data_IF_302089297671
#
_entry.id   IF_302089297671
#
_cell.length_a   1.000
_cell.length_b   1.000
_cell.length_c   1.000
_cell.angle_alpha   90.00
_cell.angle_beta   90.00
_cell.angle_gamma   90.00
#
_symmetry.space_group_name_H-M   'P 1'
#
loop_
_entity.id
_entity.type
_entity.pdbx_description
1 polymer ?
#
# COMPACT_ATOMS: atom_id res chain seq x y z
N UNK A 1 20.30 -47.13 -26.19
CA UNK A 1 20.79 -46.17 -25.37
C UNK A 1 19.62 -44.70 -24.58
N UNK A 2 19.41 -45.37 -23.23
CA UNK A 2 18.14 -44.29 -22.60
C UNK A 2 18.49 -42.97 -22.67
N UNK A 3 18.29 -42.48 -23.83
CA UNK A 3 19.50 -40.89 -24.15
C UNK A 3 18.67 -40.01 -23.04
N UNK A 4 17.47 -39.82 -22.77
CA UNK A 4 16.82 -38.84 -22.17
C UNK A 4 15.25 -39.36 -21.30
N UNK A 5 15.03 -38.69 -20.32
CA UNK A 5 13.89 -39.31 -19.55
C UNK A 5 13.46 -38.00 -18.58
N UNK A 6 11.91 -38.40 -19.13
CA UNK A 6 11.14 -37.12 -18.68
C UNK A 6 10.47 -37.97 -17.35
N UNK A 7 10.58 -37.30 -16.27
CA UNK A 7 9.81 -37.44 -15.12
C UNK A 7 8.65 -36.06 -14.55
N UNK A 8 7.74 -36.48 -14.32
CA UNK A 8 6.64 -35.06 -13.93
C UNK A 8 6.26 -35.78 -12.76
N UNK A 9 6.09 -34.89 -11.30
CA UNK A 9 5.44 -35.09 -10.19
C UNK A 9 4.78 -33.66 -9.48
N UNK A 10 3.71 -34.06 -8.84
CA UNK A 10 3.79 -32.49 -7.96
C UNK A 10 4.30 -32.40 -7.11
N UNK A 11 4.34 -30.77 -7.03
CA UNK A 11 5.05 -29.83 -6.25
C UNK A 11 4.99 -30.20 -4.56
N UNK A 12 5.47 -30.99 -4.10
CA UNK A 12 5.33 -31.74 -2.11
C UNK A 12 5.03 -32.95 -1.94
N UNK A 13 4.48 -33.45 -3.71
CA UNK A 13 4.58 -34.98 -3.54
C UNK A 13 5.16 -35.83 -4.65
N UNK A 14 5.94 -36.40 -4.21
CA UNK A 14 6.97 -36.98 -4.46
C UNK A 14 6.51 -38.72 -4.83
N UNK A 15 5.79 -39.21 -4.29
CA UNK A 15 5.31 -40.07 -4.62
C UNK A 15 4.19 -40.46 -5.47
N UNK A 16 3.59 -39.66 -5.96
CA UNK A 16 2.52 -38.98 -7.35
C UNK A 16 3.77 -38.23 -8.24
N UNK A 17 4.50 -39.34 -9.04
CA UNK A 17 5.49 -39.40 -9.92
C UNK A 17 4.73 -40.13 -11.23
N UNK A 18 5.05 -39.47 -12.59
CA UNK A 18 4.60 -40.17 -13.98
C UNK A 18 5.77 -40.19 -14.42
N UNK A 19 6.61 -41.30 -14.89
CA UNK A 19 7.74 -41.34 -15.79
C UNK A 19 7.01 -41.07 -17.31
N UNK A 20 7.46 -40.44 -18.32
CA UNK A 20 6.89 -40.51 -19.53
C UNK A 20 7.46 -41.93 -20.15
N UNK A 21 6.37 -42.76 -20.56
CA UNK A 21 7.08 -44.10 -20.89
C UNK A 21 7.56 -44.23 -22.43
N UNK A 22 7.15 -43.24 -23.65
CA UNK A 22 7.53 -42.53 -24.75
C UNK A 22 8.38 -41.80 -24.68
N UNK A 23 9.84 -41.12 -24.87
CA UNK A 23 10.30 -39.65 -24.78
C UNK A 23 9.78 -39.25 -25.90
N UNK A 24 9.44 -37.86 -25.97
CA UNK A 24 8.89 -37.47 -27.57
C UNK A 24 9.96 -37.06 -28.70
N UNK A 25 9.93 -36.95 -29.46
CA UNK A 25 10.78 -36.74 -31.23
C UNK A 25 11.64 -35.52 -30.52
N UNK A 26 10.55 -34.43 -30.40
CA UNK A 26 11.19 -32.82 -30.05
C UNK A 26 10.78 -32.70 -28.81
N UNK A 27 11.15 -31.85 -28.06
CA UNK A 27 10.98 -30.99 -27.07
C UNK A 27 11.27 -29.56 -27.45
N UNK A 28 10.01 -28.75 -27.26
CA UNK A 28 10.63 -27.18 -27.33
C UNK A 28 10.81 -26.22 -25.87
N UNK A 29 11.53 -25.25 -25.79
CA UNK A 29 11.72 -24.59 -24.83
C UNK A 29 11.82 -23.10 -24.84
N UNK A 30 10.51 -22.37 -25.16
CA UNK A 30 10.48 -20.74 -25.27
C UNK A 30 11.18 -19.84 -23.66
N UNK A 31 11.89 -19.31 -23.52
CA UNK A 31 12.17 -17.92 -22.67
C UNK A 31 12.33 -16.46 -23.85
N UNK A 32 11.56 -15.78 -23.35
CA UNK A 32 11.59 -14.31 -24.00
C UNK A 32 11.60 -12.96 -23.22
N UNK A 33 12.87 -12.10 -23.57
CA UNK A 33 12.40 -10.74 -22.76
C UNK A 33 11.24 -9.77 -23.06
N UNK A 34 10.61 -9.25 -22.03
CA UNK A 34 9.70 -8.25 -22.57
C UNK A 34 10.66 -6.74 -22.61
N UNK A 35 10.00 -6.24 -24.37
CA UNK A 35 10.40 -5.21 -24.31
C UNK A 35 9.21 -4.40 -24.42
N UNK A 36 10.36 -2.80 -24.15
CA UNK A 36 9.68 -1.74 -24.40
C UNK A 36 9.40 -0.72 -25.60
N UNK A 37 9.58 -0.65 -26.26
CA UNK A 37 9.56 -0.34 -27.64
C UNK A 37 9.48 1.75 -27.61
N UNK A 38 10.63 2.23 -28.05
CA UNK A 38 10.43 3.80 -28.07
C UNK A 38 10.21 4.10 -29.56
N UNK A 39 9.42 4.98 -30.42
CA UNK A 39 9.83 5.35 -31.81
C UNK A 39 10.37 6.91 -31.41
N UNK A 40 11.60 7.17 -31.69
CA UNK A 40 12.45 8.30 -31.51
C UNK A 40 13.22 8.87 -32.78
N UNK A 41 12.43 10.27 -33.25
CA UNK A 41 12.87 10.51 -34.82
C UNK A 41 13.76 10.65 -34.91
N UNK A 42 14.90 10.90 -34.20
CA UNK A 42 16.57 11.10 -34.62
C UNK A 42 17.14 9.68 -34.54
N UNK A 43 16.41 8.90 -34.34
CA UNK A 43 16.84 7.43 -33.43
C UNK A 43 16.50 6.03 -34.38
N UNK A 44 15.30 6.26 -34.81
CA UNK A 44 14.26 5.18 -35.20
C UNK A 44 13.65 4.66 -34.18
N UNK A 45 13.41 3.39 -34.05
CA UNK A 45 12.91 2.24 -33.62
C UNK A 45 13.82 1.59 -32.91
N UNK A 46 13.89 1.95 -31.26
CA UNK A 46 14.66 1.30 -30.22
C UNK A 46 13.79 0.38 -29.22
N UNK A 47 14.32 -0.71 -28.99
CA UNK A 47 13.32 -1.49 -28.18
C UNK A 47 14.50 -2.05 -26.64
N UNK A 48 14.34 -1.81 -25.96
CA UNK A 48 14.79 -1.65 -24.51
C UNK A 48 14.28 -2.73 -23.48
N UNK A 49 14.75 -4.06 -23.44
CA UNK A 49 14.15 -4.88 -21.90
C UNK A 49 13.81 -4.10 -20.79
N UNK A 50 12.64 -4.41 -20.48
CA UNK A 50 12.03 -4.11 -19.13
C UNK A 50 11.68 -5.33 -18.43
N UNK A 51 11.30 -6.19 -18.75
CA UNK A 51 10.72 -7.67 -18.19
C UNK A 51 11.25 -8.83 -18.68
N UNK A 52 10.58 -10.14 -18.36
CA UNK A 52 10.45 -11.17 -18.98
C UNK A 52 9.03 -11.93 -19.48
N UNK A 53 9.31 -12.56 -20.39
CA UNK A 53 7.70 -13.38 -20.36
C UNK A 53 7.90 -14.38 -19.36
N UNK A 54 6.95 -15.79 -19.41
CA UNK A 54 6.95 -16.56 -18.28
C UNK A 54 7.83 -17.71 -19.32
N UNK A 55 8.82 -18.63 -19.54
CA UNK A 55 9.37 -19.45 -20.03
C UNK A 55 7.96 -20.49 -20.30
N UNK A 56 8.40 -21.31 -20.97
CA UNK A 56 7.40 -22.10 -21.62
C UNK A 56 7.64 -23.80 -22.28
N UNK A 57 7.46 -24.84 -22.13
CA UNK A 57 8.32 -26.17 -22.57
C UNK A 57 6.97 -27.29 -23.11
N UNK A 58 7.30 -27.47 -24.10
CA UNK A 58 5.81 -28.54 -24.99
C UNK A 58 6.44 -29.54 -25.58
N UNK A 59 5.52 -30.23 -25.98
CA UNK A 59 6.21 -31.27 -27.03
C UNK A 59 4.82 -32.06 -27.03
N UNK A 60 5.16 -32.92 -28.30
CA UNK A 60 4.15 -33.80 -28.82
C UNK A 60 5.04 -35.34 -28.70
N UNK A 61 4.05 -36.43 -28.10
CA UNK A 61 4.44 -37.88 -27.85
C UNK A 61 3.27 -38.33 -28.12
N UNK A 62 3.47 -39.91 -27.47
CA UNK A 62 2.80 -40.89 -27.79
C UNK A 62 2.41 -41.69 -26.42
N UNK A 63 1.12 -42.05 -26.02
CA UNK A 63 1.08 -42.55 -24.76
C UNK A 63 0.76 -44.23 -25.14
N UNK A 64 1.76 -45.51 -25.35
CA UNK A 64 1.31 -46.47 -26.05
C UNK A 64 0.41 -47.25 -25.60
N UNK A 65 -0.21 -48.14 -26.40
CA UNK A 65 -1.29 -49.12 -25.83
C UNK A 65 -0.77 -50.27 -25.13
N UNK A 66 -1.27 -50.86 -23.85
CA UNK A 66 -0.76 -51.41 -22.56
C UNK A 66 -0.10 -53.06 -23.49
N UNK A 67 -0.41 -53.35 -24.17
CA UNK A 67 -0.72 -54.45 -25.74
C UNK A 67 1.35 -53.79 -26.12
N UNK A 68 2.09 -53.17 -26.15
CA UNK A 68 3.36 -52.84 -26.28
C UNK A 68 4.21 -52.54 -25.01
N UNK A 69 3.96 -53.16 -24.18
CA UNK A 69 4.89 -52.94 -22.77
C UNK A 69 6.13 -53.81 -23.14
N UNK A 70 6.16 -54.87 -23.90
CA UNK A 70 7.35 -55.46 -24.61
C UNK A 70 7.98 -54.65 -25.30
N UNK A 71 8.23 -53.11 -25.60
CA UNK A 71 9.05 -53.05 -26.35
C UNK A 71 10.42 -52.06 -25.88
N UNK A 72 11.36 -52.36 -26.37
CA UNK A 72 12.84 -52.23 -25.66
C UNK A 72 12.52 -50.21 -25.05
N UNK A 73 12.46 -49.68 -26.43
CA UNK A 73 12.08 -47.91 -26.31
C UNK A 73 11.18 -47.24 -25.09
N UNK A 74 10.49 -48.46 -24.27
CA UNK A 74 9.91 -47.94 -22.67
C UNK A 74 10.41 -47.94 -22.14
N UNK A 75 10.27 -46.84 -20.94
CA UNK A 75 10.85 -46.08 -19.89
C UNK A 75 10.09 -47.43 -18.89
N UNK A 76 10.14 -47.46 -17.82
CA UNK A 76 9.71 -47.92 -16.36
C UNK A 76 8.26 -48.99 -16.48
N UNK A 77 7.32 -49.15 -15.88
CA UNK A 77 6.39 -49.88 -15.62
C UNK A 77 5.42 -49.22 -16.13
N UNK A 78 4.91 -49.67 -18.02
CA UNK A 78 3.55 -49.13 -18.80
C UNK A 78 2.78 -49.30 -18.18
N UNK A 79 1.54 -48.01 -18.05
CA UNK A 79 0.50 -47.80 -17.15
C UNK A 79 -0.48 -47.94 -18.39
N UNK A 80 -1.40 -47.91 -18.08
CA UNK A 80 -2.55 -47.78 -19.06
C UNK A 80 -2.62 -46.17 -19.39
N UNK A 81 -2.99 -45.78 -20.54
CA UNK A 81 -2.85 -44.12 -21.24
C UNK A 81 -3.72 -43.39 -20.16
N UNK A 82 -5.07 -44.08 -20.13
CA UNK A 82 -5.68 -43.20 -19.24
C UNK A 82 -5.38 -42.87 -17.84
N UNK A 83 -4.52 -43.64 -17.42
CA UNK A 83 -4.01 -42.98 -16.01
C UNK A 83 -3.33 -41.84 -16.17
N UNK A 84 -2.12 -42.14 -17.34
CA UNK A 84 -1.34 -40.92 -18.04
C UNK A 84 -2.34 -39.29 -17.83
N UNK A 85 -3.57 -40.00 -18.40
CA UNK A 85 -4.44 -38.23 -19.49
C UNK A 85 -4.94 -37.67 -17.71
N UNK A 86 -5.25 -38.65 -16.93
CA UNK A 86 -6.48 -38.25 -15.93
C UNK A 86 -5.58 -37.65 -15.03
N UNK A 87 -4.18 -38.39 -14.87
CA UNK A 87 -3.58 -37.35 -14.09
C UNK A 87 -2.60 -36.04 -14.39
N UNK A 88 -1.91 -35.86 -15.45
CA UNK A 88 -2.30 -34.50 -16.18
C UNK A 88 -3.26 -33.80 -16.56
N UNK A 89 -4.65 -34.33 -16.35
CA UNK A 89 -5.84 -33.39 -16.59
C UNK A 89 -5.93 -32.79 -15.14
N UNK A 90 -5.94 -33.67 -14.15
CA UNK A 90 -5.93 -33.18 -12.62
C UNK A 90 -5.18 -32.12 -12.30
N UNK A 91 -3.83 -32.20 -12.63
CA UNK A 91 -3.03 -30.85 -12.29
C UNK A 91 -3.67 -29.89 -12.79
N UNK A 92 -4.01 -29.92 -14.43
CA UNK A 92 -4.42 -28.76 -15.08
C UNK A 92 -5.43 -28.04 -14.46
N UNK A 93 -6.73 -29.35 -14.10
CA UNK A 93 -8.01 -28.43 -13.28
C UNK A 93 -7.94 -27.90 -12.38
N UNK A 94 -6.75 -28.83 -11.23
CA UNK A 94 -6.60 -27.96 -10.11
C UNK A 94 -5.85 -26.97 -10.10
N UNK A 95 -4.95 -26.47 -11.19
CA UNK A 95 -3.78 -26.05 -10.97
C UNK A 95 -2.71 -26.31 -9.78
N UNK A 96 -2.33 -27.15 -10.05
CA UNK A 96 -1.23 -27.79 -9.65
C UNK A 96 0.33 -27.33 -10.02
N UNK A 97 1.04 -27.35 -9.31
CA UNK A 97 2.29 -27.00 -9.60
C UNK A 97 3.04 -28.49 -9.75
N UNK A 98 3.48 -28.25 -11.21
CA UNK A 98 4.45 -29.85 -11.50
C UNK A 98 5.91 -29.35 -11.59
N UNK A 99 6.95 -30.30 -10.93
CA UNK A 99 8.44 -30.41 -11.36
C UNK A 99 8.24 -31.04 -12.73
N UNK A 100 8.79 -30.42 -13.59
CA UNK A 100 9.38 -30.90 -14.87
C UNK A 100 11.02 -31.46 -14.89
N UNK A 101 10.94 -32.64 -14.81
CA UNK A 101 12.37 -32.85 -14.71
C UNK A 101 12.90 -33.52 -16.34
N UNK A 102 14.02 -33.32 -16.86
CA UNK A 102 14.61 -33.93 -18.00
C UNK A 102 16.25 -34.05 -17.56
N UNK A 103 15.96 -35.56 -17.62
CA UNK A 103 16.76 -35.60 -17.80
C UNK A 103 18.68 -35.41 -18.90
N UNK A 104 19.54 -34.96 -18.67
CA UNK A 104 20.96 -35.68 -19.67
C UNK A 104 19.85 -34.23 -20.08
N UNK A 105 19.65 -32.70 -20.23
CA UNK A 105 19.25 -31.55 -20.84
C UNK A 105 20.03 -30.76 -19.59
N UNK A 106 20.04 -29.52 -20.01
CA UNK A 106 20.39 -28.40 -19.23
C UNK A 106 19.33 -27.85 -18.18
N UNK A 107 17.79 -28.41 -18.82
CA UNK A 107 16.57 -28.13 -18.23
C UNK A 107 16.25 -29.17 -16.70
N UNK A 108 16.64 -30.21 -15.96
CA UNK A 108 17.30 -30.78 -14.54
C UNK A 108 15.68 -30.70 -14.24
N UNK A 109 15.73 -29.55 -14.03
CA UNK A 109 14.08 -29.53 -13.10
C UNK A 109 13.03 -27.73 -13.21
N UNK A 110 12.24 -27.94 -13.38
CA UNK A 110 11.87 -26.67 -13.58
C UNK A 110 10.12 -26.79 -12.80
N UNK A 111 9.80 -26.03 -12.30
CA UNK A 111 8.48 -25.91 -11.49
C UNK A 111 7.13 -24.75 -12.30
N UNK A 112 6.53 -25.51 -13.24
CA UNK A 112 5.30 -25.33 -13.89
C UNK A 112 3.96 -25.42 -13.72
N UNK A 113 3.22 -24.74 -14.48
CA UNK A 113 1.67 -25.45 -14.66
C UNK A 113 1.43 -25.77 -15.91
N UNK A 114 0.74 -27.40 -15.97
CA UNK A 114 0.37 -27.53 -17.06
C UNK A 114 -1.12 -26.45 -17.86
N UNK A 115 -0.49 -25.67 -19.08
CA UNK A 115 -1.12 -24.46 -19.75
C UNK A 115 -2.15 -25.35 -20.59
N UNK A 116 -1.47 -26.24 -21.36
CA UNK A 116 -2.53 -26.83 -22.22
C UNK A 116 -2.28 -28.17 -22.17
N UNK A 117 -3.34 -29.78 -23.02
CA UNK A 117 -3.15 -30.59 -22.84
C UNK A 117 -4.44 -30.97 -23.74
N UNK A 118 -3.72 -31.70 -24.91
CA UNK A 118 -4.77 -32.27 -25.98
C UNK A 118 -4.29 -33.54 -26.20
N UNK A 119 -5.37 -34.19 -26.75
CA UNK A 119 -5.11 -35.98 -27.22
C UNK A 119 -5.99 -36.46 -28.02
N UNK A 120 -5.79 -37.33 -28.59
CA UNK A 120 -6.44 -37.83 -29.71
C UNK A 120 -6.19 -39.60 -30.08
N UNK A 121 -7.20 -39.68 -30.31
CA UNK A 121 -7.22 -41.77 -30.09
C UNK A 121 -6.93 -42.63 -31.17
N UNK A 122 -5.76 -43.34 -31.01
CA UNK A 122 -5.73 -44.13 -32.50
C UNK A 122 -6.53 -45.39 -32.61
N UNK A 123 -7.31 -46.34 -33.42
CA UNK A 123 -7.34 -47.40 -33.69
C UNK A 123 -6.67 -49.00 -33.46
N UNK A 124 -5.47 -48.23 -33.34
CA UNK A 124 -4.48 -49.02 -32.64
C UNK A 124 -4.67 -49.29 -31.04
N UNK A 125 -5.52 -48.17 -30.01
CA UNK A 125 -4.90 -47.71 -28.74
C UNK A 125 -4.02 -46.93 -28.43
N UNK A 126 -3.46 -46.66 -28.78
CA UNK A 126 -1.97 -45.48 -28.93
C UNK A 126 -3.25 -44.33 -28.90
N UNK A 127 -2.22 -43.26 -27.83
CA UNK A 127 -2.70 -42.07 -27.42
C UNK A 127 -1.82 -40.87 -28.00
N UNK A 128 -2.07 -40.43 -28.99
CA UNK A 128 -1.25 -39.08 -29.57
C UNK A 128 -1.61 -37.68 -28.63
N UNK A 129 -0.86 -36.94 -27.94
CA UNK A 129 -1.10 -35.86 -27.03
C UNK A 129 0.22 -35.09 -27.46
N UNK A 130 -0.73 -33.60 -27.00
CA UNK A 130 0.27 -32.67 -27.26
C UNK A 130 0.62 -31.80 -25.98
N UNK A 131 1.40 -31.37 -25.12
CA UNK A 131 1.69 -30.88 -23.59
C UNK A 131 2.12 -29.50 -23.89
N UNK A 132 1.49 -28.63 -23.02
CA UNK A 132 2.38 -27.16 -23.15
C UNK A 132 2.49 -27.09 -21.66
N UNK A 133 3.38 -26.68 -21.20
CA UNK A 133 3.30 -25.99 -19.43
C UNK A 133 3.99 -24.92 -19.44
N UNK A 134 3.89 -23.72 -18.79
CA UNK A 134 3.70 -22.66 -18.49
C UNK A 134 4.77 -22.09 -16.80
N UNK A 135 5.81 -21.66 -17.01
CA UNK A 135 6.55 -21.23 -15.97
C UNK A 135 5.52 -21.05 -14.52
N UNK A 136 5.61 -22.02 -13.66
CA UNK A 136 5.01 -21.20 -12.21
C UNK A 136 5.74 -19.96 -11.62
N UNK A 137 5.34 -19.13 -11.99
CA UNK A 137 5.51 -17.70 -11.42
C UNK A 137 4.89 -17.25 -10.41
N UNK A 138 5.77 -16.83 -9.20
CA UNK A 138 4.91 -16.36 -7.84
C UNK A 138 5.14 -14.72 -7.84
N UNK A 139 3.57 -14.57 -7.74
CA UNK A 139 3.71 -12.88 -7.18
C UNK A 139 4.45 -12.44 -6.12
N UNK A 140 5.74 -12.27 -5.91
CA UNK A 140 6.58 -11.45 -5.06
C UNK A 140 6.11 -10.12 -5.01
N UNK A 141 4.64 -10.14 -4.34
CA UNK A 141 4.46 -8.44 -3.45
C UNK A 141 5.73 -7.84 -2.71
N UNK A 142 6.63 -7.60 -3.56
CA UNK A 142 7.73 -6.27 -2.58
C UNK A 142 6.42 -5.46 -1.87
N UNK A 143 5.85 -5.55 -1.36
CA UNK A 143 4.83 -4.13 -0.53
C UNK A 143 6.19 -3.77 0.42
N UNK A 144 6.45 -2.49 -0.09
CA UNK A 144 6.91 -1.95 0.23
C UNK A 144 6.41 -0.69 1.34
N UNK A 145 5.64 -1.17 2.09
CA UNK A 145 4.82 -0.57 2.81
C UNK A 145 5.85 0.36 3.59
N UNK A 146 6.28 1.88 3.07
CA UNK A 146 6.55 2.61 3.19
C UNK A 146 6.19 2.84 5.02
N UNK A 147 6.73 2.62 6.21
CA UNK A 147 6.40 2.98 7.09
C UNK A 147 7.05 4.32 6.72
N UNK A 148 5.82 5.11 6.73
CA UNK A 148 5.35 6.69 7.10
C UNK A 148 5.92 6.40 8.26
N UNK A 149 7.19 7.43 8.43
CA UNK A 149 7.05 7.52 10.03
C UNK A 149 6.36 8.43 9.89
N UNK A 150 5.48 7.86 10.98
CA UNK A 150 4.21 8.67 12.00
C UNK A 150 4.76 9.91 12.50
N UNK A 151 4.36 10.99 12.05
CA UNK A 151 5.30 12.21 12.55
C UNK A 151 4.49 12.37 14.21
N UNK A 152 5.29 11.71 14.99
CA UNK A 152 5.46 11.94 16.20
C UNK A 152 5.56 13.04 16.89
N UNK A 153 5.35 14.21 16.92
CA UNK A 153 5.69 15.58 17.44
C UNK A 153 5.97 15.10 19.35
N UNK A 154 7.52 15.79 19.49
CA UNK A 154 7.87 16.02 21.00
C UNK A 154 7.13 16.78 21.50
N UNK A 155 6.86 16.93 22.49
CA UNK A 155 6.06 18.23 23.26
C UNK A 155 7.17 18.13 24.96
N UNK A 156 7.62 19.07 25.42
CA UNK A 156 8.04 19.44 26.10
C UNK A 156 7.04 20.04 27.68
N UNK A 157 6.58 19.53 28.18
CA UNK A 157 5.81 20.38 29.64
C UNK A 157 6.30 21.89 30.12
N UNK A 158 5.62 22.81 30.18
CA UNK A 158 5.90 24.11 30.45
C UNK A 158 5.74 24.66 31.81
N UNK A 159 4.52 23.80 32.09
CA UNK A 159 4.22 24.51 33.33
C UNK A 159 4.19 23.19 34.43
N UNK A 160 4.23 23.89 35.61
CA UNK A 160 4.39 22.97 36.93
C UNK A 160 2.52 22.16 36.92
N UNK A 161 1.55 23.10 36.75
CA UNK A 161 -0.08 22.78 36.31
C UNK A 161 -0.29 22.48 35.40
N UNK A 162 0.35 22.33 34.12
CA UNK A 162 -0.40 21.88 33.03
C UNK A 162 -0.47 19.94 33.18
N UNK A 163 -1.64 19.69 32.36
CA UNK A 163 -2.08 18.52 32.41
C UNK A 163 -1.92 17.60 31.44
N UNK A 164 -2.36 16.62 31.16
CA UNK A 164 -2.52 15.65 30.22
C UNK A 164 -3.59 15.89 29.30
N UNK A 165 -4.47 16.39 29.63
CA UNK A 165 -5.98 16.68 29.74
C UNK A 165 -5.74 18.10 28.93
N UNK A 166 -4.72 19.04 28.72
CA UNK A 166 -4.30 20.29 28.78
C UNK A 166 -3.67 20.07 27.21
N UNK A 167 -2.99 19.45 27.48
CA UNK A 167 -1.83 18.65 26.07
C UNK A 167 -2.95 18.57 24.71
N UNK A 168 -4.07 17.31 25.56
CA UNK A 168 -4.94 16.72 24.71
C UNK A 168 -5.67 17.72 24.14
N UNK A 169 -5.81 18.51 24.79
CA UNK A 169 -6.96 19.60 24.39
C UNK A 169 -6.45 20.63 23.26
N UNK A 170 -4.76 20.93 23.15
CA UNK A 170 -4.12 21.61 22.42
C UNK A 170 -3.44 20.77 21.11
N UNK A 171 -3.53 19.52 21.28
CA UNK A 171 -2.89 18.68 19.87
C UNK A 171 -3.95 17.95 19.68
N UNK A 172 -4.96 17.74 20.19
CA UNK A 172 -6.53 17.21 19.47
C UNK A 172 -7.99 17.84 19.43
N UNK A 173 -7.90 18.75 20.20
CA UNK A 173 -8.94 19.71 20.54
C UNK A 173 -9.87 19.00 21.11
N UNK A 174 -9.17 18.21 21.90
CA UNK A 174 -10.31 17.46 23.20
C UNK A 174 -9.50 16.87 24.09
N UNK A 175 -10.13 17.21 25.46
CA UNK A 175 -9.34 16.85 26.73
C UNK A 175 -9.57 15.33 26.98
N UNK A 176 -10.32 15.00 26.26
CA UNK A 176 -10.93 13.44 26.89
C UNK A 176 -9.51 12.06 26.35
N UNK A 177 -8.86 12.41 25.37
CA UNK A 177 -7.81 11.90 24.68
C UNK A 177 -6.66 11.83 25.15
N UNK A 178 -6.49 12.14 26.14
CA UNK A 178 -5.31 12.41 26.86
C UNK A 178 -4.64 10.81 27.16
N UNK A 179 -5.46 9.83 27.68
CA UNK A 179 -5.26 8.70 27.96
C UNK A 179 -4.42 8.26 26.47
N UNK A 180 -4.75 8.48 25.32
CA UNK A 180 -3.77 8.03 23.97
C UNK A 180 -2.54 8.67 24.19
N UNK A 181 -1.90 9.76 24.96
CA UNK A 181 -1.07 10.62 25.18
C UNK A 181 0.03 9.44 26.48
N UNK A 182 -0.86 9.26 27.46
CA UNK A 182 -0.65 8.21 28.43
C UNK A 182 0.25 7.26 28.11
N UNK A 183 -0.45 6.61 27.18
CA UNK A 183 -0.31 5.27 26.32
C UNK A 183 0.90 4.68 26.15
N UNK A 184 1.26 6.38 24.68
CA UNK A 184 2.60 6.34 24.27
C UNK A 184 3.47 6.46 24.88
N UNK A 185 3.11 7.11 26.48
CA UNK A 185 4.50 7.64 27.27
C UNK A 185 4.73 6.90 28.83
N UNK A 186 3.95 5.81 28.51
CA UNK A 186 3.53 5.00 29.76
C UNK A 186 5.06 4.86 30.91
N UNK A 187 5.88 4.37 30.43
CA UNK A 187 7.02 3.62 30.96
C UNK A 187 7.50 5.19 31.23
N UNK A 188 7.50 6.29 30.75
CA UNK A 188 8.35 7.69 31.32
C UNK A 188 7.41 8.32 32.18
N UNK A 189 6.14 8.31 32.36
CA UNK A 189 5.40 8.63 33.41
C UNK A 189 5.19 8.04 34.37
N UNK A 190 5.03 6.88 34.27
CA UNK A 190 4.89 5.67 35.32
C UNK A 190 6.30 5.56 35.95
N UNK A 191 7.78 5.52 35.49
CA UNK A 191 9.02 5.94 35.98
C UNK A 191 9.00 7.27 36.64
N UNK A 192 8.83 8.57 36.24
CA UNK A 192 9.37 9.59 36.68
C UNK A 192 7.83 9.68 38.14
N UNK A 193 6.57 9.30 37.97
CA UNK A 193 5.98 9.34 39.40
C UNK A 193 6.23 8.14 40.25
N UNK A 194 7.33 7.25 40.30
CA UNK A 194 7.57 6.29 41.04
C UNK A 194 8.77 7.07 41.65
N UNK A 195 9.59 8.14 41.25
CA UNK A 195 10.58 8.59 41.32
C UNK A 195 10.33 9.59 42.37
N UNK A 196 9.11 10.35 42.31
CA UNK A 196 9.02 11.41 42.85
C UNK A 196 8.00 10.73 43.97
N UNK A 197 7.39 9.43 44.32
CA UNK A 197 6.75 8.86 45.33
C UNK A 197 7.85 8.48 46.44
N UNK A 198 9.41 8.07 45.78
CA UNK A 198 10.22 7.71 47.22
C UNK A 198 10.85 9.01 47.46
N UNK A 199 10.72 10.17 46.82
CA UNK A 199 11.19 11.73 47.01
C UNK A 199 10.14 11.93 48.05
N UNK A 200 9.12 11.49 48.44
CA UNK A 200 7.66 12.33 49.62
C UNK A 200 7.19 13.05 49.11
N UNK A 201 7.26 12.98 47.29
CA UNK A 201 6.22 14.15 46.77
C UNK A 201 4.87 13.51 46.52
N UNK A 202 3.77 13.73 46.75
CA UNK A 202 2.60 14.08 46.46
C UNK A 202 2.27 13.57 44.97
N UNK A 203 1.79 12.39 44.15
CA UNK A 203 1.66 12.24 43.16
C UNK A 203 -0.29 12.53 43.45
N UNK A 204 -0.61 13.53 42.44
CA UNK A 204 -1.97 13.16 42.11
C UNK A 204 -3.01 12.32 41.53
N UNK A 205 -2.03 11.25 40.61
CA UNK A 205 -2.89 10.52 39.91
C UNK A 205 -1.85 9.93 38.93
N UNK A 206 -2.05 8.70 38.21
CA UNK A 206 -1.27 7.77 37.76
C UNK A 206 -0.82 8.93 36.28
N UNK A 207 -1.05 9.50 35.70
CA UNK A 207 -1.36 10.64 34.88
C UNK A 207 -0.86 11.86 35.38
N UNK A 208 0.11 12.11 36.30
CA UNK A 208 0.94 13.28 36.76
C UNK A 208 2.13 13.29 36.03
N UNK A 209 2.20 14.67 35.13
CA UNK A 209 3.51 14.79 34.22
C UNK A 209 4.08 16.36 35.26
N UNK A 210 4.87 16.10 35.08
CA UNK A 210 6.03 16.90 35.48
C UNK A 210 6.50 17.95 34.31
N UNK A 211 6.96 19.47 34.79
CA UNK A 211 7.72 20.88 33.96
C UNK A 211 9.24 20.06 33.68
N UNK A 212 8.88 20.14 32.26
CA UNK A 212 10.31 19.60 31.56
C UNK A 212 10.12 18.55 31.17
N UNK A 213 9.40 17.44 31.62
CA UNK A 213 9.26 16.21 30.59
C UNK A 213 8.80 16.26 29.27
N UNK A 214 10.03 15.93 28.43
CA UNK A 214 9.77 15.52 26.84
C UNK A 214 8.56 14.54 26.60
N UNK A 215 7.31 15.08 26.20
CA UNK A 215 6.37 13.77 26.07
C UNK A 215 6.27 13.42 24.44
N UNK A 216 5.93 12.32 24.22
CA UNK A 216 5.98 11.69 22.82
C UNK A 216 4.25 12.09 22.48
N UNK A 217 3.49 12.98 21.28
CA UNK A 217 2.56 13.32 20.98
C UNK A 217 2.03 12.91 19.76
N UNK A 218 1.11 11.01 20.06
CA UNK A 218 0.44 10.53 18.73
C UNK A 218 0.27 11.58 17.57
N UNK A 219 0.25 10.97 16.11
CA UNK A 219 -0.33 11.93 15.36
C UNK A 219 -1.57 12.32 15.10
N UNK A 220 -2.55 13.34 15.05
CA UNK A 220 -3.71 13.46 15.31
C UNK A 220 -4.40 13.28 13.61
N UNK A 221 -5.58 12.30 14.27
CA UNK A 221 -6.75 12.20 13.29
C UNK A 221 -6.82 13.12 11.94
N UNK A 222 -7.20 12.78 10.61
CA UNK A 222 -7.83 13.94 9.75
C UNK A 222 -9.18 15.00 10.99
N UNK A 223 -9.87 13.62 11.25
CA UNK A 223 -10.95 14.59 11.83
C UNK A 223 -10.28 15.84 13.34
N UNK A 224 -9.26 15.09 13.80
CA UNK A 224 -8.94 15.72 14.87
C UNK A 224 -8.03 17.26 14.41
N UNK A 225 -7.42 16.75 13.54
CA UNK A 225 -7.21 18.27 12.61
C UNK A 225 -7.83 19.16 12.01
N UNK A 226 -9.31 18.61 11.31
CA UNK A 226 -10.11 19.23 11.10
C UNK A 226 -10.26 20.40 12.31
N UNK A 227 -11.10 19.29 12.89
CA UNK A 227 -11.63 20.10 14.27
C UNK A 227 -10.57 21.21 15.04
N UNK A 228 -9.53 20.97 15.03
CA UNK A 228 -8.39 21.97 15.23
C UNK A 228 -8.05 23.28 14.67
N UNK A 229 -8.07 23.32 13.01
CA UNK A 229 -8.24 24.06 12.25
C UNK A 229 -9.85 24.96 12.28
N UNK A 230 -10.84 24.35 12.76
CA UNK A 230 -12.53 24.87 12.98
C UNK A 230 -11.99 25.58 13.89
N UNK A 231 -11.66 25.33 15.22
CA UNK A 231 -11.28 26.17 16.65
C UNK A 231 -10.25 26.94 16.53
N UNK A 232 -9.84 26.97 15.71
CA UNK A 232 -8.48 28.34 15.22
C UNK A 232 -9.58 29.43 14.68
N UNK A 233 -10.05 29.03 13.83
CA UNK A 233 -11.10 30.25 13.01
C UNK A 233 -12.01 30.46 13.58
N UNK A 234 -12.79 29.93 14.51
CA UNK A 234 -13.62 30.31 15.56
C UNK A 234 -12.95 31.53 16.45
N UNK A 235 -11.85 31.20 17.35
CA UNK A 235 -10.87 32.04 18.23
C UNK A 235 -10.67 33.53 17.30
N UNK A 236 -10.19 32.90 15.74
CA UNK A 236 -10.03 34.04 14.92
C UNK A 236 -11.18 35.23 15.06
N UNK A 237 -11.86 34.36 14.66
CA UNK A 237 -13.40 35.35 14.52
C UNK A 237 -13.87 35.95 15.77
N UNK A 238 -14.07 35.62 16.77
CA UNK A 238 -14.22 35.65 18.30
C UNK A 238 -13.00 36.89 18.75
N UNK A 239 -11.96 37.06 17.97
CA UNK A 239 -10.80 37.85 18.72
C UNK A 239 -11.21 39.18 17.83
N UNK A 240 -11.28 39.12 16.20
CA UNK A 240 -11.80 40.46 15.56
C UNK A 240 -13.24 40.87 15.73
N UNK A 241 -13.69 41.85 16.88
CA UNK A 241 -14.85 41.99 17.30
C UNK A 241 -15.66 42.45 15.82
N UNK A 242 -15.06 43.00 14.75
CA UNK A 242 -16.00 43.05 13.77
C UNK A 242 -17.09 41.88 13.22
N UNK A 243 -16.69 40.80 13.67
CA UNK A 243 -17.50 39.75 12.84
C UNK A 243 -18.86 39.22 13.92
N UNK A 244 -18.50 39.31 15.30
CA UNK A 244 -19.76 39.30 16.31
C UNK A 244 -18.73 37.76 16.75
N UNK A 245 -19.48 37.42 18.01
CA UNK A 245 -19.06 36.02 18.29
C UNK A 245 -19.86 34.90 17.96
N UNK A 246 -19.28 33.82 17.78
CA UNK A 246 -19.25 32.43 17.50
C UNK A 246 -18.74 31.48 18.81
N UNK A 247 -19.63 30.07 18.72
CA UNK A 247 -19.40 29.12 19.61
C UNK A 247 -18.09 28.58 19.55
N UNK A 248 -16.95 28.55 20.06
CA UNK A 248 -15.54 27.52 20.28
C UNK A 248 -15.62 25.96 20.22
N UNK A 249 -16.80 25.42 19.65
CA UNK A 249 -17.14 24.16 19.48
C UNK A 249 -16.14 23.50 18.75
N UNK A 250 -15.51 23.75 17.72
CA UNK A 250 -14.94 22.77 16.70
C UNK A 250 -15.52 22.29 16.02
N UNK A 251 -16.95 22.51 15.49
CA UNK A 251 -17.88 22.35 14.71
C UNK A 251 -18.08 23.61 13.63
N UNK A 252 -18.59 23.04 12.14
CA UNK A 252 -18.64 24.25 11.61
C UNK A 252 -20.28 24.48 11.62
N UNK A 253 -20.85 25.52 12.61
CA UNK A 253 -22.42 25.26 12.79
C UNK A 253 -22.88 26.65 12.48
N UNK A 254 -24.23 26.56 11.88
CA UNK A 254 -25.33 27.89 11.87
C UNK A 254 -24.49 28.90 12.14
N UNK A 255 -24.18 28.82 13.07
CA UNK A 255 -23.61 30.20 13.50
C UNK A 255 -22.66 30.66 12.60
N UNK A 256 -21.65 29.87 12.95
CA UNK A 256 -20.49 29.83 12.67
C UNK A 256 -19.92 30.14 10.82
N UNK A 257 -21.31 29.57 10.17
CA UNK A 257 -21.58 29.34 8.46
C UNK A 257 -22.39 30.61 8.40
N UNK A 258 -22.90 31.41 9.52
CA UNK A 258 -23.51 32.98 8.96
C UNK A 258 -22.46 33.86 9.05
N UNK A 259 -21.69 34.32 10.63
CA UNK A 259 -20.37 34.76 10.17
C UNK A 259 -19.77 34.45 9.22
N UNK A 260 -19.06 33.23 8.36
CA UNK A 260 -18.21 33.04 7.36
C UNK A 260 -18.96 34.15 6.15
N UNK A 261 -19.88 33.72 5.46
CA UNK A 261 -20.41 34.58 5.18
C UNK A 261 -20.83 35.90 4.63
N UNK A 262 -20.39 36.94 6.10
CA UNK A 262 -20.28 38.39 5.70
C UNK A 262 -18.71 38.46 5.81
N UNK A 263 -17.51 37.11 6.00
CA UNK A 263 -16.17 37.49 6.10
C UNK A 263 -15.81 37.86 5.07
N UNK A 264 -14.97 38.49 4.30
CA UNK A 264 -14.21 38.78 2.49
C UNK A 264 -13.39 39.37 3.02
N UNK A 265 -11.77 38.31 2.70
CA UNK A 265 -10.56 38.90 2.98
C UNK A 265 -9.77 38.95 1.62
N UNK A 266 -9.44 40.36 1.33
CA UNK A 266 -8.87 41.20 0.08
C UNK A 266 -8.15 41.85 1.03
N UNK A 267 -7.37 42.71 -0.30
CA UNK A 267 -6.00 43.46 -0.17
C UNK A 267 -6.62 44.44 0.91
N UNK A 268 -5.74 45.13 1.91
CA UNK A 268 -6.14 46.17 3.07
C UNK A 268 -6.81 45.63 4.15
N UNK A 269 -7.61 44.11 4.23
CA UNK A 269 -8.06 43.65 5.02
C UNK A 269 -7.11 43.46 6.16
N UNK A 270 -7.42 43.53 7.51
CA UNK A 270 -6.47 43.27 9.00
C UNK A 270 -7.67 42.60 9.95
N UNK A 271 -6.64 41.43 10.59
CA UNK A 271 -6.93 41.01 11.63
C UNK A 271 -6.35 39.85 11.94
N UNK A 272 -7.16 38.95 12.73
CA UNK A 272 -6.81 37.54 13.29
C UNK A 272 -7.32 36.68 12.03
N UNK A 273 -8.32 37.30 11.83
CA UNK A 273 -8.67 36.08 10.91
C UNK A 273 -7.99 35.91 9.61
N UNK A 274 -6.99 36.88 9.49
CA UNK A 274 -6.15 37.52 8.25
C UNK A 274 -5.23 36.55 8.47
N UNK A 275 -4.34 36.66 9.58
CA UNK A 275 -3.00 35.54 10.38
C UNK A 275 -4.15 34.15 10.29
N UNK A 276 -4.77 33.35 10.49
CA UNK A 276 -5.44 32.84 9.63
C UNK A 276 -5.53 31.97 8.73
N UNK A 277 -5.49 32.76 7.96
CA UNK A 277 -5.88 32.67 6.21
C UNK A 277 -4.45 32.80 5.76
N UNK A 278 -2.94 34.08 6.31
CA UNK A 278 -1.87 33.74 6.59
C UNK A 278 -1.20 32.42 6.43
N UNK A 279 -1.49 32.01 7.90
CA UNK A 279 -1.09 30.85 8.09
C UNK A 279 -0.91 29.47 6.98
N UNK A 280 -2.59 29.44 7.11
CA UNK A 280 -2.80 28.53 5.49
C UNK A 280 -2.39 27.99 4.46
N UNK A 281 -2.46 29.33 4.20
CA UNK A 281 -1.89 29.81 2.12
C UNK A 281 -0.26 29.51 2.67
N UNK A 282 0.42 29.52 4.05
CA UNK A 282 1.59 29.59 3.73
C UNK A 282 2.35 31.20 3.63
N UNK A 283 1.86 32.18 4.12
CA UNK A 283 2.26 33.77 4.24
C UNK A 283 2.57 34.19 5.47
N UNK A 284 3.09 35.28 5.57
CA UNK A 284 4.23 35.73 6.91
C UNK A 284 2.41 35.88 7.84
N UNK A 285 2.33 35.86 9.15
CA UNK A 285 1.25 36.32 9.70
C UNK A 285 1.38 37.44 10.44
N UNK A 286 1.55 38.22 9.69
CA UNK A 286 1.58 39.76 10.32
C UNK A 286 -0.01 40.45 10.58
N UNK A 287 -0.88 39.89 9.64
CA UNK A 287 -2.69 39.89 9.96
C UNK A 287 -3.15 40.88 8.88
N UNK A 288 -2.02 41.50 7.81
CA UNK A 288 -2.42 42.33 6.55
C UNK A 288 -2.33 41.71 5.70
N UNK A 289 -3.42 42.06 4.55
CA UNK A 289 -3.79 41.42 3.69
C UNK A 289 -3.10 42.19 2.70
N UNK A 290 -1.97 41.75 2.16
CA UNK A 290 -0.98 42.83 1.16
C UNK A 290 -0.78 42.12 0.18
N UNK A 291 -0.40 42.56 -1.49
CA UNK A 291 -0.16 42.28 -2.40
C UNK A 291 0.52 40.56 -2.34
N UNK A 292 1.47 40.19 -1.66
CA UNK A 292 2.17 38.68 -1.81
C UNK A 292 1.18 38.12 -0.44
N UNK A 293 0.08 37.88 -0.10
CA UNK A 293 -0.65 37.28 0.86
C UNK A 293 -2.13 37.22 -0.39
N UNK A 294 -2.45 38.00 -1.39
CA UNK A 294 -3.17 37.69 -2.25
C UNK A 294 -2.43 36.91 -3.03
N UNK A 295 -1.42 37.05 -3.58
CA UNK A 295 -1.00 36.09 -4.69
C UNK A 295 -0.73 34.60 -4.01
N UNK A 296 -0.79 34.38 -2.85
CA UNK A 296 -1.09 33.03 -2.17
C UNK A 296 -2.34 32.66 -1.87
N UNK A 297 -3.32 33.23 -1.83
CA UNK A 297 -4.45 33.02 -1.68
C UNK A 297 -5.04 32.42 -2.65
N UNK A 298 -4.85 33.40 -4.05
CA UNK A 298 -5.03 33.35 -5.64
C UNK A 298 -4.44 31.65 -6.03
N UNK A 299 -3.30 31.34 -5.76
CA UNK A 299 -2.48 29.94 -5.59
C UNK A 299 -3.08 28.66 -4.75
N UNK A 300 -3.31 29.43 -3.36
CA UNK A 300 -4.26 28.44 -2.66
C UNK A 300 -5.78 28.05 -3.40
N UNK A 301 -6.24 28.91 -4.11
CA UNK A 301 -7.68 28.68 -4.65
C UNK A 301 -7.49 27.81 -5.92
N UNK A 302 -6.39 27.64 -6.85
CA UNK A 302 -6.21 27.30 -7.84
C UNK A 302 -5.98 25.98 -8.08
N UNK A 303 -5.31 26.00 -6.66
CA UNK A 303 -4.66 24.24 -6.24
C UNK A 303 -5.75 23.28 -5.92
N UNK A 304 -7.06 24.26 -5.28
CA UNK A 304 -8.02 23.08 -4.85
C UNK A 304 -9.68 24.00 -5.66
N UNK A 305 -9.14 23.58 -6.86
CA UNK A 305 -10.17 24.20 -7.82
C UNK A 305 -11.61 24.97 -7.32
N UNK A 306 -10.99 26.29 -6.64
CA UNK A 306 -11.94 27.47 -6.03
C UNK A 306 -11.72 28.31 -7.32
N UNK A 307 -12.77 29.33 -7.16
CA UNK A 307 -12.46 30.66 -7.92
C UNK A 307 -11.27 31.53 -7.42
N UNK A 308 -10.48 31.71 -8.34
CA UNK A 308 -9.05 32.16 -8.20
C UNK A 308 -9.03 33.60 -8.17
N UNK A 309 -9.91 34.36 -7.68
CA UNK A 309 -10.16 35.98 -7.11
C UNK A 309 -9.18 36.55 -6.36
N UNK A 310 -8.42 36.06 -5.53
CA UNK A 310 -7.44 35.98 -4.26
C UNK A 310 -8.09 36.63 -3.59
N UNK A 311 -9.45 36.82 -3.16
CA UNK A 311 -10.23 37.12 -1.89
C UNK A 311 -10.83 35.73 -1.09
N UNK A 312 -10.46 35.49 0.00
CA UNK A 312 -10.83 34.47 0.68
C UNK A 312 -12.40 34.74 1.41
N UNK A 313 -12.77 34.22 0.55
CA UNK A 313 -14.52 34.07 1.07
C UNK A 313 -14.77 33.17 1.74
N UNK A 314 -16.33 32.77 1.94
CA UNK A 314 -16.83 30.84 2.55
C UNK A 314 -16.26 30.36 2.05
N UNK A 315 -16.47 30.04 0.67
CA UNK A 315 -15.96 29.16 0.41
C UNK A 315 -14.35 28.06 0.28
N UNK A 316 -13.62 29.61 0.26
CA UNK A 316 -11.84 29.46 0.29
C UNK A 316 -12.13 29.28 2.08
N UNK A 317 -13.17 29.75 2.96
CA UNK A 317 -12.24 29.38 4.31
C UNK A 317 -12.86 28.29 4.90
N UNK A 318 -13.84 27.41 4.06
CA UNK A 318 -14.51 26.33 4.86
C UNK A 318 -13.36 25.48 4.10
N UNK A 319 -13.26 25.23 3.25
CA UNK A 319 -12.17 24.55 2.70
C UNK A 319 -10.70 24.39 3.26
N UNK A 320 -10.22 25.62 4.14
CA UNK A 320 -9.22 25.98 4.73
C UNK A 320 -9.32 25.06 5.92
N UNK A 321 -10.26 24.60 6.32
CA UNK A 321 -10.61 24.47 7.65
C UNK A 321 -11.57 22.68 7.42
N UNK A 322 -11.45 22.38 6.47
CA UNK A 322 -11.48 21.33 6.04
C UNK A 322 -10.81 19.60 6.19
#
# INVERSE_FOLDING_TARGET
>A
MKEVSIKLYELGNKKENITIPLPPEELEYKSSSRLQEYEILDLGKVSIPKGRNLSTIGWEGIFPAITRKRFEFIHDELKQPGEYIEKIENWRKKHKKVQVQISKTPLKSKTMYVEEFNYTISAAGDYKYTILFIEAAELKLNRTVRKSKKGTKKYKVKRKSETLRDISKKFYGDGSKYQRIYKANKALIDKKNAEMKKKGEKVKSKYTIYRGQVLTIPPATSAEKKKLSILALQKAINKDKKYGKVPTNGKLDASTKTVLKKIFIKVGSRGEVVKFVQGKVGATKDGICGSKTKAKIKKYQKKHNLSADGIAGIDTLTKMVS
#
